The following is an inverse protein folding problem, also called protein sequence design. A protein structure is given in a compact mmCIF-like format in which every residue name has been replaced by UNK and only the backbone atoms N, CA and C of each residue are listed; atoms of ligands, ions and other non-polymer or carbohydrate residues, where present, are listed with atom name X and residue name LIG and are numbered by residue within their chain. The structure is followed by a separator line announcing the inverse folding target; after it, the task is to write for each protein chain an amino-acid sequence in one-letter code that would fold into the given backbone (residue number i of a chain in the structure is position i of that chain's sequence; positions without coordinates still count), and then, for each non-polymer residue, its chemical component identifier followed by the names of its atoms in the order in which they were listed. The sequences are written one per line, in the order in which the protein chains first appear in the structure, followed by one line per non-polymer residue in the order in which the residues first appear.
data_IF_016878135451
#
_entry.id   IF_016878135451
#
_cell.length_a   1.000
_cell.length_b   1.000
_cell.length_c   1.000
_cell.angle_alpha   90.00
_cell.angle_beta   90.00
_cell.angle_gamma   90.00
#
_symmetry.space_group_name_H-M   'P 1'
#
loop_
_entity.id
_entity.type
_entity.pdbx_description
1 polymer ?
#
# COMPACT_ATOMS: atom_id res chain seq x y z
N UNK A 1 -80.30 -3.22 -15.23
CA UNK A 1 -80.15 -2.73 -14.20
C UNK A 1 -79.06 -2.56 -13.47
N UNK A 2 -78.67 -1.38 -12.95
CA UNK A 2 -77.29 -1.39 -11.83
C UNK A 2 -76.09 -1.58 -12.03
N UNK A 3 -74.75 -0.92 -12.31
CA UNK A 3 -73.34 -0.65 -12.14
C UNK A 3 -73.14 -1.11 -11.03
N UNK A 4 -71.60 -2.09 -10.84
CA UNK A 4 -71.44 -1.61 -9.63
C UNK A 4 -70.28 -0.72 -9.63
N UNK A 5 -69.90 0.58 -8.69
CA UNK A 5 -68.71 1.00 -8.64
C UNK A 5 -67.83 0.62 -8.20
N UNK A 6 -66.26 0.37 -7.56
CA UNK A 6 -66.33 0.12 -6.39
C UNK A 6 -65.61 1.83 -6.51
N UNK A 7 -65.51 1.92 -4.75
CA UNK A 7 -64.93 3.45 -4.27
C UNK A 7 -63.70 3.20 -3.33
N UNK A 8 -62.68 3.83 -4.16
CA UNK A 8 -61.42 3.86 -3.50
C UNK A 8 -61.35 5.26 -2.44
N UNK A 9 -61.22 4.49 -1.30
CA UNK A 9 -61.19 5.29 -0.06
C UNK A 9 -59.85 5.69 0.60
N UNK A 10 -59.62 6.87 0.03
CA UNK A 10 -58.25 7.24 0.40
C UNK A 10 -58.26 7.61 2.20
N UNK A 11 -57.27 6.93 2.94
CA UNK A 11 -57.42 7.09 4.68
C UNK A 11 -56.16 8.25 4.62
N UNK A 12 -56.10 9.66 4.36
CA UNK A 12 -55.30 10.58 5.09
C UNK A 12 -55.48 10.12 6.90
N UNK A 13 -54.48 10.07 7.27
CA UNK A 13 -53.94 10.12 8.52
C UNK A 13 -53.09 11.43 8.82
N UNK A 14 -54.12 12.37 9.46
CA UNK A 14 -52.98 13.94 10.23
C UNK A 14 -53.20 13.66 11.58
N UNK A 15 -51.76 13.25 12.18
CA UNK A 15 -51.89 13.29 13.84
C UNK A 15 -50.79 14.46 14.09
N UNK A 16 -51.43 15.54 14.48
CA UNK A 16 -50.73 16.81 14.63
C UNK A 16 -49.92 16.73 16.55
N UNK A 17 -49.02 16.57 16.74
CA UNK A 17 -48.51 16.60 18.42
C UNK A 17 -47.24 17.16 18.65
N UNK A 18 -47.13 18.92 18.97
CA UNK A 18 -46.51 19.56 19.01
C UNK A 18 -46.36 19.50 20.76
N UNK A 19 -45.38 19.47 21.33
CA UNK A 19 -44.53 19.57 22.77
C UNK A 19 -42.87 19.69 22.51
N UNK A 20 -42.47 21.24 22.58
CA UNK A 20 -41.51 21.56 22.53
C UNK A 20 -40.91 20.90 23.59
N UNK A 21 -39.47 19.83 23.43
CA UNK A 21 -38.38 19.79 25.12
C UNK A 21 -37.37 19.55 24.29
N UNK A 22 -36.23 20.18 24.53
CA UNK A 22 -34.66 20.55 24.35
C UNK A 22 -34.16 19.39 24.00
N UNK A 23 -34.25 18.58 22.69
CA UNK A 23 -33.60 18.03 22.27
C UNK A 23 -32.70 18.64 21.53
N UNK A 24 -31.39 19.23 21.99
CA UNK A 24 -30.14 19.32 21.28
C UNK A 24 -29.96 18.39 19.61
N UNK A 25 -30.51 18.41 18.41
CA UNK A 25 -30.49 17.61 17.62
C UNK A 25 -28.72 17.79 16.95
N UNK A 26 -27.50 17.18 17.68
CA UNK A 26 -26.95 17.25 17.02
C UNK A 26 -26.39 16.44 15.92
N UNK A 27 -26.75 17.71 14.83
CA UNK A 27 -26.42 17.26 13.09
C UNK A 27 -25.06 16.64 13.75
N UNK A 28 -24.54 15.64 12.90
CA UNK A 28 -23.55 15.03 12.52
C UNK A 28 -22.61 15.94 11.79
N UNK A 29 -21.87 17.22 12.24
CA UNK A 29 -21.21 18.09 11.80
C UNK A 29 -20.13 19.07 12.29
N UNK A 30 -19.09 19.19 12.25
CA UNK A 30 -18.17 19.67 12.80
C UNK A 30 -17.58 19.41 14.50
N UNK A 31 -17.41 18.72 14.39
CA UNK A 31 -15.84 18.42 15.61
C UNK A 31 -15.25 19.24 15.08
N UNK A 32 -14.67 20.24 16.15
CA UNK A 32 -13.53 21.41 15.74
C UNK A 32 -12.49 21.17 15.50
N UNK A 33 -11.89 19.60 15.16
CA UNK A 33 -11.00 19.56 14.63
C UNK A 33 -10.26 19.66 13.35
N UNK A 34 -9.21 20.36 13.64
CA UNK A 34 -8.54 21.11 12.17
C UNK A 34 -8.32 19.99 11.21
N UNK A 35 -8.85 19.34 10.70
CA UNK A 35 -9.01 18.68 9.65
C UNK A 35 -8.06 19.16 8.37
N UNK A 36 -8.06 20.65 7.99
CA UNK A 36 -7.62 21.50 7.33
C UNK A 36 -6.11 21.14 6.97
N UNK A 37 -5.65 21.81 8.07
CA UNK A 37 -4.44 21.91 8.86
C UNK A 37 -3.85 20.38 8.78
N UNK A 38 -4.58 19.18 9.20
CA UNK A 38 -3.99 18.12 9.23
C UNK A 38 -4.06 17.62 7.76
N UNK A 39 -5.01 17.45 6.60
CA UNK A 39 -4.46 17.53 5.12
C UNK A 39 -3.42 18.11 4.67
N UNK A 40 -3.45 19.60 5.07
CA UNK A 40 -2.34 20.48 4.71
C UNK A 40 -0.77 19.75 5.18
N UNK A 41 -0.83 19.14 6.30
CA UNK A 41 0.55 18.68 6.88
C UNK A 41 0.98 17.48 6.13
N UNK A 42 -0.32 16.48 5.92
CA UNK A 42 -0.40 15.29 5.49
C UNK A 42 0.32 15.37 4.15
N UNK A 43 -0.38 16.37 3.29
CA UNK A 43 0.06 16.94 1.31
C UNK A 43 1.07 17.31 1.62
N UNK A 44 1.98 18.25 2.11
CA UNK A 44 2.85 19.20 2.19
C UNK A 44 4.10 18.67 2.79
N UNK A 45 4.19 17.90 4.17
CA UNK A 45 5.06 17.07 5.15
C UNK A 45 5.21 15.46 4.89
N UNK A 46 4.24 15.04 4.54
CA UNK A 46 4.37 13.75 4.28
C UNK A 46 3.98 13.38 2.39
N UNK A 47 3.12 13.72 1.61
CA UNK A 47 2.43 12.23 0.34
C UNK A 47 3.90 12.91 -0.31
N UNK A 48 3.88 14.32 -0.64
CA UNK A 48 4.50 15.06 -1.75
C UNK A 48 6.09 14.88 -1.58
N UNK A 49 6.69 15.13 -0.10
CA UNK A 49 7.80 14.66 -0.15
C UNK A 49 8.26 13.01 -0.56
N UNK A 50 7.51 12.24 0.09
CA UNK A 50 7.90 10.88 0.12
C UNK A 50 7.73 10.50 -1.77
N UNK A 51 6.90 11.06 -2.45
CA UNK A 51 6.80 10.57 -3.83
C UNK A 51 8.06 11.52 -4.56
N UNK A 52 8.64 12.63 -4.25
CA UNK A 52 9.66 13.35 -4.75
C UNK A 52 10.60 12.55 -4.43
N UNK A 53 10.86 12.05 -3.16
CA UNK A 53 11.96 11.04 -2.68
C UNK A 53 11.90 9.94 -3.81
N UNK A 54 10.81 9.10 -4.06
CA UNK A 54 10.42 7.89 -4.44
C UNK A 54 11.02 8.28 -6.36
N UNK A 55 10.28 9.11 -6.98
CA UNK A 55 10.56 9.65 -8.37
C UNK A 55 12.18 10.34 -8.51
N UNK A 56 13.21 10.68 -7.24
CA UNK A 56 14.58 10.79 -7.30
C UNK A 56 15.36 9.10 -7.34
N UNK A 57 14.82 8.40 -6.47
CA UNK A 57 14.95 6.77 -6.47
C UNK A 57 14.95 6.16 -7.50
N UNK A 58 13.40 5.94 -8.27
CA UNK A 58 13.34 6.07 -9.39
C UNK A 58 13.86 5.79 -10.97
N UNK A 59 14.45 7.28 -10.68
CA UNK A 59 15.17 7.94 -11.64
C UNK A 59 16.31 7.52 -11.67
N UNK A 60 16.99 6.96 -10.73
CA UNK A 60 18.30 6.66 -10.19
C UNK A 60 18.25 5.22 -10.78
N UNK A 61 17.52 3.98 -10.05
CA UNK A 61 16.97 3.09 -10.85
C UNK A 61 17.25 3.16 -12.50
N UNK A 62 16.00 3.55 -13.12
CA UNK A 62 16.06 3.44 -14.18
C UNK A 62 17.37 3.60 -15.05
N UNK A 63 18.37 4.81 -14.72
CA UNK A 63 19.95 5.01 -14.86
C UNK A 63 20.63 4.16 -15.04
N UNK A 64 20.68 3.26 -13.70
CA UNK A 64 22.18 2.05 -13.54
C UNK A 64 21.54 0.97 -14.39
N UNK A 65 19.81 0.97 -14.61
CA UNK A 65 19.04 -0.30 -15.52
C UNK A 65 19.81 0.22 -16.87
N UNK A 66 19.57 1.21 -17.23
CA UNK A 66 20.29 1.46 -18.85
C UNK A 66 22.03 1.28 -18.96
N UNK A 67 22.36 1.58 -17.91
CA UNK A 67 24.11 1.33 -18.06
C UNK A 67 24.37 0.10 -17.34
N UNK A 68 23.45 -0.74 -16.93
CA UNK A 68 23.81 -2.30 -17.08
C UNK A 68 23.25 -2.90 -18.23
N UNK A 69 21.96 -2.39 -18.95
CA UNK A 69 21.79 -3.17 -20.55
C UNK A 69 23.07 -2.62 -21.36
N UNK A 70 23.70 -1.53 -21.72
CA UNK A 70 25.09 -1.09 -22.41
C UNK A 70 25.95 -1.76 -22.23
N UNK A 71 26.34 -1.75 -20.91
CA UNK A 71 27.31 -2.75 -20.68
C UNK A 71 27.39 -3.73 -19.39
N UNK A 72 26.61 -4.85 -19.72
CA UNK A 72 26.60 -5.64 -18.61
C UNK A 72 27.80 -6.64 -18.03
N UNK A 73 28.30 -5.92 -16.71
CA UNK A 73 29.27 -6.50 -15.96
C UNK A 73 28.88 -6.63 -14.31
N UNK A 74 29.72 -7.27 -13.51
CA UNK A 74 29.64 -7.40 -12.59
C UNK A 74 29.34 -5.58 -11.52
N UNK A 75 30.28 -5.17 -11.84
CA UNK A 75 29.94 -3.56 -11.15
C UNK A 75 28.59 -2.67 -11.45
N UNK A 76 28.18 -2.94 -12.68
CA UNK A 76 27.21 -2.76 -13.23
C UNK A 76 25.93 -3.26 -12.42
N UNK A 77 26.07 -4.75 -12.33
CA UNK A 77 25.33 -5.28 -11.15
C UNK A 77 24.84 -5.06 -10.27
N UNK A 78 26.07 -5.52 -9.48
CA UNK A 78 25.95 -4.46 -8.21
C UNK A 78 25.53 -3.15 -7.86
N UNK A 79 25.40 -2.42 -8.92
CA UNK A 79 25.09 -0.71 -8.89
C UNK A 79 23.56 -1.14 -9.09
N UNK A 80 22.59 -1.65 -10.05
CA UNK A 80 21.75 -1.74 -10.28
C UNK A 80 20.64 -2.64 -9.34
N UNK A 81 21.37 -3.19 -8.31
CA UNK A 81 21.11 -4.24 -7.51
C UNK A 81 20.56 -3.61 -5.69
N UNK A 82 21.60 -2.06 -5.71
CA UNK A 82 21.74 -1.64 -4.73
C UNK A 82 20.48 -0.35 -5.07
N UNK A 83 20.25 0.16 -6.16
CA UNK A 83 19.28 1.38 -6.59
C UNK A 83 18.05 0.33 -6.35
N UNK A 84 17.83 -0.91 -7.07
CA UNK A 84 16.92 -1.64 -6.87
C UNK A 84 16.14 -1.70 -5.22
N UNK A 85 16.90 -1.62 -4.30
CA UNK A 85 16.39 -1.83 -2.95
C UNK A 85 16.44 -0.68 -2.35
N UNK A 86 16.98 0.36 -2.69
CA UNK A 86 16.84 1.75 -2.29
C UNK A 86 15.04 2.15 -3.08
N UNK A 87 15.55 2.23 -4.03
CA UNK A 87 13.72 2.66 -4.74
C UNK A 87 12.60 1.20 -4.44
N UNK A 88 12.98 0.12 -3.84
CA UNK A 88 11.76 -0.72 -3.68
C UNK A 88 11.62 -0.09 -2.35
N UNK A 89 12.31 0.01 -1.19
CA UNK A 89 12.55 0.48 -0.07
C UNK A 89 11.50 2.01 0.44
N UNK A 90 11.57 2.76 -0.55
CA UNK A 90 11.06 4.33 -0.83
C UNK A 90 9.94 3.76 -1.13
N UNK A 91 9.42 3.00 -2.12
CA UNK A 91 7.78 2.75 -2.52
C UNK A 91 7.40 1.93 -1.53
N UNK A 92 7.98 1.16 -0.32
CA UNK A 92 7.14 0.74 0.56
C UNK A 92 6.61 1.81 1.51
N UNK A 93 7.12 3.24 1.82
CA UNK A 93 7.04 4.90 1.87
C UNK A 93 5.36 5.06 1.26
N UNK A 94 5.59 4.97 0.05
CA UNK A 94 4.72 5.97 -0.41
C UNK A 94 3.36 4.76 -0.81
N UNK A 95 3.59 3.37 -0.85
CA UNK A 95 2.40 2.40 -0.96
C UNK A 95 1.15 3.00 -0.32
N UNK A 96 1.22 3.61 1.00
CA UNK A 96 0.14 3.82 1.89
C UNK A 96 -0.75 4.44 0.84
N UNK A 97 -0.60 5.27 0.08
CA UNK A 97 -0.69 6.46 -0.98
C UNK A 97 -2.00 6.50 -1.89
N UNK A 98 -1.82 5.19 -2.46
CA UNK A 98 -2.88 5.12 -3.33
C UNK A 98 -4.89 5.78 -3.50
N UNK A 99 -4.42 6.69 -3.79
CA UNK A 99 -5.13 7.94 -3.29
C UNK A 99 -5.37 8.90 -4.60
N UNK A 100 -6.37 9.27 -4.93
CA UNK A 100 -6.66 10.19 -6.35
C UNK A 100 -5.81 9.53 -7.29
N UNK A 101 -4.83 10.56 -7.70
CA UNK A 101 -3.90 9.85 -9.20
C UNK A 101 -3.22 8.61 -8.88
N UNK A 102 -2.72 7.70 -7.96
CA UNK A 102 -2.20 6.68 -7.43
C UNK A 102 -3.31 6.12 -7.59
N UNK A 103 -4.76 6.33 -7.48
CA UNK A 103 -5.74 5.35 -7.37
C UNK A 103 -6.54 5.19 -8.54
N UNK A 104 -6.61 6.58 -9.01
CA UNK A 104 -7.08 6.39 -10.90
C UNK A 104 -6.80 5.60 -11.47
N UNK A 105 -5.03 5.19 -11.49
CA UNK A 105 -4.15 4.42 -12.18
C UNK A 105 -4.34 3.32 -12.02
N UNK A 106 -4.71 3.09 -10.73
CA UNK A 106 -4.32 2.05 -10.10
C UNK A 106 -2.80 1.27 -9.86
N UNK A 107 -2.13 2.49 -9.09
CA UNK A 107 -0.30 2.40 -9.34
C UNK A 107 -0.18 1.16 -8.72
N UNK A 108 -0.50 0.77 -7.35
CA UNK A 108 0.28 -0.17 -6.72
C UNK A 108 0.36 -1.64 -7.63
N UNK A 109 -0.87 -1.75 -8.45
CA UNK A 109 -1.16 -3.24 -9.27
C UNK A 109 0.41 -3.39 -10.16
N UNK A 110 0.57 -2.11 -10.75
CA UNK A 110 1.70 -2.00 -12.11
C UNK A 110 3.12 -2.26 -11.31
N UNK A 111 3.54 -1.55 -10.23
CA UNK A 111 4.68 -1.38 -9.45
C UNK A 111 4.73 -2.88 -8.41
N UNK A 112 3.57 -3.57 -8.05
CA UNK A 112 3.94 -4.12 -6.60
C UNK A 112 2.91 -5.27 -6.47
N UNK A 113 2.84 -6.02 -7.89
CA UNK A 113 2.11 -7.50 -8.02
C UNK A 113 2.90 -8.65 -7.64
N UNK A 114 3.04 -9.38 -6.58
CA UNK A 114 4.11 -10.75 -6.37
C UNK A 114 2.59 -11.76 -6.12
N UNK A 115 3.27 -12.61 -6.22
CA UNK A 115 4.57 -12.99 -6.99
C UNK A 115 4.57 -12.58 -8.67
N UNK A 116 5.71 -12.51 -9.12
CA UNK A 116 5.94 -12.42 -10.46
C UNK A 116 5.55 -13.35 -11.57
N UNK A 117 5.27 -13.47 -13.02
CA UNK A 117 5.17 -14.60 -13.80
C UNK A 117 5.98 -14.58 -14.04
N UNK A 118 7.30 -14.75 -13.93
CA UNK A 118 8.33 -15.51 -14.69
C UNK A 118 7.98 -16.26 -15.82
N UNK A 119 7.60 -16.99 -15.80
CA UNK A 119 7.08 -17.68 -17.32
C UNK A 119 6.38 -16.97 -18.24
N UNK A 120 5.53 -15.95 -17.97
CA UNK A 120 4.98 -14.68 -18.83
C UNK A 120 6.23 -14.11 -19.44
N UNK A 121 6.85 -14.01 -18.63
CA UNK A 121 8.22 -13.25 -18.66
C UNK A 121 8.75 -13.10 -19.36
N UNK A 122 9.37 -14.92 -19.18
CA UNK A 122 10.64 -15.98 -20.38
C UNK A 122 9.47 -16.32 -21.46
N UNK A 123 8.44 -16.47 -21.90
CA UNK A 123 7.70 -16.67 -22.99
C UNK A 123 7.33 -15.45 -23.98
N UNK A 124 7.53 -13.92 -23.33
CA UNK A 124 7.48 -13.07 -24.10
C UNK A 124 8.61 -12.96 -24.89
N UNK A 125 9.91 -13.16 -24.10
CA UNK A 125 11.15 -13.11 -24.30
C UNK A 125 11.71 -13.67 -25.49
N UNK A 126 11.47 -15.30 -25.32
CA UNK A 126 11.80 -16.35 -26.23
C UNK A 126 10.77 -16.14 -27.57
N UNK A 127 9.58 -15.82 -27.35
CA UNK A 127 8.68 -15.34 -28.73
C UNK A 127 8.84 -14.16 -29.85
N UNK A 128 10.27 -13.04 -29.44
CA UNK A 128 10.22 -11.96 -29.93
C UNK A 128 8.77 -10.85 -29.49
N UNK A 129 8.39 -11.27 -28.31
CA UNK A 129 7.40 -9.92 -28.51
C UNK A 129 7.90 -9.16 -27.62
N UNK A 130 7.32 -7.87 -27.94
CA UNK A 130 7.17 -7.28 -26.83
C UNK A 130 6.14 -6.67 -25.71
N UNK A 131 6.16 -6.57 -24.97
CA UNK A 131 4.99 -6.67 -23.84
C UNK A 131 4.39 -4.95 -24.00
N UNK A 132 3.12 -4.99 -23.89
CA UNK A 132 1.99 -4.19 -23.30
C UNK A 132 1.78 -3.77 -21.95
N UNK A 133 3.13 -3.23 -20.92
CA UNK A 133 3.01 -3.00 -19.91
C UNK A 133 1.78 -1.99 -19.49
N UNK A 134 1.01 -1.01 -19.94
CA UNK A 134 -0.25 -0.80 -19.96
C UNK A 134 -1.40 -1.36 -19.83
N UNK A 135 -1.36 -2.45 -19.87
CA UNK A 135 -2.55 -3.40 -19.70
C UNK A 135 -2.83 -4.27 -18.60
N UNK A 136 -3.56 -4.04 -17.80
CA UNK A 136 -4.14 -4.70 -16.18
C UNK A 136 -3.46 -6.20 -16.59
N UNK A 137 -3.62 -6.99 -17.48
CA UNK A 137 -2.67 -8.06 -17.51
C UNK A 137 -1.47 -8.23 -17.58
N UNK A 138 -0.68 -7.46 -17.45
CA UNK A 138 0.49 -7.33 -17.58
C UNK A 138 1.24 -7.24 -15.79
N UNK A 139 0.11 -7.25 -14.94
CA UNK A 139 0.47 -6.39 -13.66
C UNK A 139 1.58 -7.57 -12.94
N UNK A 140 1.60 -9.09 -13.07
CA UNK A 140 2.37 -9.71 -12.48
C UNK A 140 3.49 -9.72 -13.22
N UNK A 141 3.84 -9.32 -14.57
CA UNK A 141 4.89 -9.44 -15.76
C UNK A 141 5.25 -7.68 -15.35
N UNK A 142 5.25 -7.19 -14.98
CA UNK A 142 6.39 -5.46 -14.46
C UNK A 142 6.46 -5.54 -12.88
N UNK A 143 6.68 -4.55 -12.09
CA UNK A 143 7.26 -3.35 -11.37
C UNK A 143 8.30 -4.25 -10.60
N UNK A 144 8.48 -4.16 -9.11
CA UNK A 144 9.82 -4.76 -8.82
C UNK A 144 10.11 -6.25 -8.72
N UNK A 145 8.35 -6.88 -8.33
CA UNK A 145 9.06 -8.04 -8.61
C UNK A 145 9.15 -9.20 -10.11
N UNK A 146 8.93 -8.22 -10.91
CA UNK A 146 9.83 -8.52 -12.39
C UNK A 146 11.32 -8.05 -12.14
N UNK A 147 11.42 -7.05 -11.85
CA UNK A 147 12.62 -6.58 -11.53
C UNK A 147 13.44 -7.28 -10.44
N UNK A 148 12.98 -7.91 -9.33
CA UNK A 148 13.94 -8.86 -8.40
C UNK A 148 14.05 -10.53 -9.71
N UNK A 149 13.34 -10.69 -10.61
CA UNK A 149 13.47 -11.87 -11.15
C UNK A 149 14.89 -11.83 -12.31
N UNK A 150 14.46 -10.72 -12.92
CA UNK A 150 15.67 -9.80 -13.70
C UNK A 150 16.90 -9.93 -13.12
N UNK A 151 16.91 -9.65 -11.65
CA UNK A 151 18.52 -9.20 -11.32
C UNK A 151 19.05 -10.27 -10.27
N UNK A 152 17.87 -11.48 -10.03
CA UNK A 152 18.14 -12.38 -9.20
C UNK A 152 17.69 -13.94 -9.75
N UNK A 153 16.84 -13.97 -10.25
CA UNK A 153 15.97 -14.85 -10.74
C UNK A 153 16.05 -15.52 -12.12
N UNK A 154 16.91 -14.76 -12.94
CA UNK A 154 16.75 -15.66 -14.67
C UNK A 154 18.36 -16.85 -14.54
N UNK A 155 19.19 -16.40 -13.70
CA UNK A 155 20.11 -17.69 -13.19
C UNK A 155 20.67 -18.18 -12.45
N UNK A 156 21.15 -18.76 -11.94
CA UNK A 156 21.59 -19.36 -10.59
C UNK A 156 22.88 -18.67 -9.57
N UNK A 157 23.65 -17.52 -10.99
CA UNK A 157 24.62 -16.88 -10.43
C UNK A 157 25.14 -15.58 -10.99
N UNK A 158 25.75 -14.72 -10.43
CA UNK A 158 26.25 -13.64 -11.11
C UNK A 158 26.75 -13.50 -12.43
N UNK A 159 27.76 -13.96 -12.71
CA UNK A 159 28.09 -14.68 -13.81
C UNK A 159 27.26 -15.27 -14.94
N UNK A 160 26.65 -16.19 -14.89
CA UNK A 160 25.67 -16.24 -15.59
C UNK A 160 24.49 -15.50 -15.51
N UNK A 161 23.91 -14.28 -15.01
CA UNK A 161 23.41 -13.35 -14.88
C UNK A 161 23.74 -12.72 -16.23
N UNK A 162 24.92 -12.11 -15.72
CA UNK A 162 25.56 -11.51 -16.64
C UNK A 162 25.75 -11.93 -18.15
N UNK A 163 25.59 -13.06 -18.17
CA UNK A 163 25.66 -13.88 -19.80
C UNK A 163 24.33 -13.73 -20.24
N UNK A 164 23.11 -13.97 -19.09
CA UNK A 164 21.92 -13.92 -19.92
C UNK A 164 22.06 -12.38 -20.69
N UNK A 165 22.42 -11.43 -20.13
CA UNK A 165 22.59 -10.01 -20.79
C UNK A 165 23.43 -9.44 -21.49
N UNK A 166 24.22 -10.55 -21.84
CA UNK A 166 25.84 -10.33 -22.68
C UNK A 166 25.65 -10.92 -23.72
N UNK A 167 25.84 -12.49 -23.82
CA UNK A 167 25.85 -13.87 -24.95
C UNK A 167 25.20 -14.33 -24.76
N UNK A 168 23.68 -14.38 -23.99
CA UNK A 168 22.81 -14.90 -23.93
C UNK A 168 21.84 -15.45 -25.17
N UNK A 169 21.06 -16.50 -25.75
CA UNK A 169 20.14 -16.35 -27.16
C UNK A 169 19.18 -15.33 -27.24
N UNK A 170 19.07 -14.38 -26.17
CA UNK A 170 17.88 -13.85 -25.70
C UNK A 170 18.60 -12.32 -25.21
N UNK A 171 19.67 -12.10 -25.04
CA UNK A 171 19.95 -11.25 -24.36
C UNK A 171 19.76 -10.10 -24.64
N UNK A 172 19.16 -9.80 -25.79
CA UNK A 172 18.32 -8.41 -26.44
C UNK A 172 17.09 -7.91 -25.74
N UNK A 173 16.29 -9.31 -25.88
CA UNK A 173 14.91 -9.47 -24.98
C UNK A 173 14.95 -9.18 -23.98
N UNK A 174 15.81 -9.65 -23.06
CA UNK A 174 16.52 -9.43 -21.45
C UNK A 174 16.63 -8.16 -21.03
N UNK A 175 17.56 -7.85 -22.02
CA UNK A 175 17.86 -6.11 -22.09
C UNK A 175 16.89 -5.15 -22.14
N UNK A 176 15.95 -5.64 -23.20
CA UNK A 176 14.72 -4.50 -23.63
C UNK A 176 13.34 -4.54 -22.19
N UNK A 177 13.12 -5.95 -22.08
CA UNK A 177 11.98 -6.06 -21.27
C UNK A 177 12.40 -5.31 -19.65
N UNK A 178 13.72 -5.55 -19.30
CA UNK A 178 14.60 -4.43 -18.02
C UNK A 178 13.75 -3.25 -18.25
N UNK A 179 14.85 -2.58 -19.34
CA UNK A 179 14.23 -1.47 -19.24
C UNK A 179 13.25 -0.86 -19.20
N UNK A 180 12.36 -1.35 -20.25
CA UNK A 180 10.87 -1.26 -20.60
C UNK A 180 10.29 -1.06 -18.77
N UNK A 181 10.58 -2.12 -18.17
CA UNK A 181 9.99 -2.34 -16.66
C UNK A 181 10.40 -1.00 -15.06
N UNK A 182 11.85 -1.27 -15.43
CA UNK A 182 12.44 0.07 -14.44
C UNK A 182 11.97 1.56 -15.48
N UNK A 183 11.49 1.66 -16.45
CA UNK A 183 11.25 3.06 -16.93
C UNK A 183 9.67 3.15 -16.73
N UNK A 184 9.25 2.05 -16.75
CA UNK A 184 7.40 2.21 -16.30
C UNK A 184 7.36 2.82 -15.00
N UNK A 185 8.39 2.08 -13.80
CA UNK A 185 8.29 2.49 -12.62
C UNK A 185 8.32 4.05 -12.33
N UNK A 186 9.42 4.16 -13.32
CA UNK A 186 10.00 6.13 -13.11
C UNK A 186 8.65 6.70 -13.60
N UNK A 187 8.10 6.63 -14.92
CA UNK A 187 7.00 7.56 -15.45
C UNK A 187 5.59 7.45 -14.64
N UNK A 188 5.43 6.34 -14.27
CA UNK A 188 3.88 6.23 -13.83
C UNK A 188 4.14 7.41 -12.05
N UNK A 189 5.30 7.58 -11.76
CA UNK A 189 5.49 7.69 -10.08
C UNK A 189 5.87 9.44 -10.45
N UNK A 190 6.44 9.44 -11.53
CA UNK A 190 6.83 10.69 -12.16
C UNK A 190 5.30 11.52 -12.55
N UNK A 191 4.35 10.96 -13.08
CA UNK A 191 3.35 10.60 -13.55
C UNK A 191 2.75 11.88 -12.10
N UNK A 192 2.39 10.74 -11.13
CA UNK A 192 1.68 10.90 -9.89
C UNK A 192 2.08 12.07 -9.10
N UNK A 193 3.49 12.50 -9.32
CA UNK A 193 3.84 13.24 -8.49
C UNK A 193 3.73 14.22 -9.20
N UNK A 194 3.78 14.65 -10.24
CA UNK A 194 2.95 16.12 -11.32
C UNK A 194 1.83 16.33 -11.00
N UNK A 195 1.23 15.31 -11.13
CA UNK A 195 -0.44 15.45 -10.35
C UNK A 195 -0.87 16.17 -9.22
N UNK A 196 0.15 15.79 -7.66
CA UNK A 196 0.11 16.15 -6.74
C UNK A 196 0.61 17.49 -7.04
N UNK A 197 1.92 18.08 -7.06
CA UNK A 197 2.44 19.31 -7.03
C UNK A 197 1.86 20.26 -8.30
N UNK A 198 0.85 19.70 -8.98
CA UNK A 198 -0.25 20.46 -9.58
C UNK A 198 -1.56 21.34 -9.25
N UNK A 199 -3.12 20.55 -9.19
CA UNK A 199 -4.47 20.84 -8.91
C UNK A 199 -4.73 19.73 -7.39
N UNK A 200 -4.16 18.35 -7.85
CA UNK A 200 -4.80 17.75 -6.96
C UNK A 200 -4.00 17.86 -5.24
N UNK A 201 -3.13 18.18 -4.76
CA UNK A 201 -2.69 18.46 -3.41
C UNK A 201 -3.49 19.57 -2.85
N UNK A 202 -4.48 21.13 -3.63
CA UNK A 202 -5.42 21.64 -3.16
C UNK A 202 -6.68 21.48 -3.17
N UNK A 203 -6.91 20.39 -4.06
CA UNK A 203 -8.55 19.61 -3.86
C UNK A 203 -8.67 18.80 -2.67
N UNK A 204 -7.14 17.76 -2.27
CA UNK A 204 -7.26 17.24 -1.37
C UNK A 204 -7.08 17.84 -0.05
N UNK A 205 -6.46 19.07 0.30
CA UNK A 205 -6.82 19.79 1.60
C UNK A 205 -7.44 20.49 1.56
N UNK A 206 -8.72 20.80 0.81
CA UNK A 206 -10.04 21.72 0.66
C UNK A 206 -10.92 21.14 0.96
N UNK A 207 -11.20 19.06 0.45
CA UNK A 207 -11.65 18.59 1.13
C UNK A 207 -12.16 18.11 2.05
N UNK A 208 -12.49 18.96 2.87
CA UNK A 208 -12.36 18.77 4.59
C UNK A 208 -13.83 17.98 4.99
N UNK A 209 -14.17 18.09 4.07
CA UNK A 209 -15.61 17.16 4.15
C UNK A 209 -15.77 15.64 5.70
N UNK A 210 -16.40 15.23 6.18
CA UNK A 210 -17.06 14.35 6.90
C UNK A 210 -17.59 12.99 6.05
N UNK A 211 -17.23 12.77 5.54
CA UNK A 211 -18.24 11.63 4.67
C UNK A 211 -17.19 10.83 3.74
N UNK A 212 -17.88 9.98 2.92
CA UNK A 212 -16.89 8.89 2.37
C UNK A 212 -16.00 9.56 1.21
N UNK A 213 -16.74 10.62 0.69
CA UNK A 213 -15.96 11.30 -0.26
C UNK A 213 -14.90 12.37 0.36
N UNK A 214 -15.14 12.53 1.63
CA UNK A 214 -13.67 13.61 2.34
C UNK A 214 -12.71 12.75 2.33
N UNK A 215 -10.97 13.89 2.57
CA UNK A 215 -10.11 13.56 2.20
C UNK A 215 -9.54 12.81 3.12
N UNK A 216 -10.14 12.54 4.60
CA UNK A 216 -9.43 12.29 5.55
C UNK A 216 -10.50 10.74 5.35
N UNK A 217 -11.09 10.74 5.27
CA UNK A 217 -12.46 9.20 5.08
C UNK A 217 -11.64 8.78 4.47
N UNK A 218 -11.43 9.12 3.05
CA UNK A 218 -10.91 8.18 1.75
C UNK A 218 -9.57 7.40 1.85
N UNK A 219 -8.71 8.69 2.72
CA UNK A 219 -7.32 8.03 3.09
C UNK A 219 -7.29 7.46 4.14
N UNK A 220 -8.18 7.27 5.05
CA UNK A 220 -8.43 6.46 6.67
C UNK A 220 -8.81 5.18 5.75
N UNK A 221 -9.72 4.84 4.95
CA UNK A 221 -9.85 3.59 4.38
C UNK A 221 -8.56 3.03 3.84
N UNK A 222 -8.00 3.83 2.91
CA UNK A 222 -7.14 3.49 1.95
C UNK A 222 -5.83 3.26 2.81
N UNK A 223 -5.73 3.40 4.02
CA UNK A 223 -4.48 3.23 5.02
C UNK A 223 -5.05 2.11 5.51
N UNK A 224 -5.74 1.80 6.22
CA UNK A 224 -6.03 0.60 6.59
C UNK A 224 -6.08 -0.61 6.11
N UNK A 225 -6.91 -0.66 4.61
CA UNK A 225 -7.06 -1.44 3.60
C UNK A 225 -5.35 -1.61 2.91
N UNK A 226 -4.18 -0.96 3.19
CA UNK A 226 -3.48 -0.84 2.77
C UNK A 226 -2.31 -1.82 3.75
N UNK A 227 -2.88 -1.75 5.34
CA UNK A 227 -2.42 -2.40 6.49
C UNK A 227 -2.77 -3.63 6.29
N UNK A 228 -3.99 -4.30 5.90
CA UNK A 228 -4.82 -5.07 6.42
C UNK A 228 -4.53 -6.03 5.41
N UNK A 229 -4.29 -5.21 4.16
CA UNK A 229 -3.85 -6.44 2.91
C UNK A 229 -2.80 -6.43 2.40
N UNK A 230 -1.89 -5.36 2.08
CA UNK A 230 -0.98 -5.30 1.44
C UNK A 230 0.32 -5.65 2.62
N UNK A 231 0.48 -5.56 3.39
CA UNK A 231 1.23 -5.60 4.92
C UNK A 231 1.03 -7.00 5.53
N UNK A 232 -0.33 -7.17 6.04
CA UNK A 232 -0.31 -8.09 7.15
C UNK A 232 -0.62 -9.48 6.03
N UNK A 233 -1.29 -9.49 5.71
CA UNK A 233 -2.06 -10.55 4.64
C UNK A 233 -1.00 -10.85 3.55
N UNK A 234 -0.60 -10.02 2.62
CA UNK A 234 0.21 -10.00 1.18
C UNK A 234 1.92 -10.55 2.08
N UNK A 235 2.14 -9.69 2.92
CA UNK A 235 3.84 -10.26 3.32
C UNK A 235 4.19 -10.97 3.97
N UNK A 236 2.97 -11.55 5.06
CA UNK A 236 3.15 -12.54 6.31
C UNK A 236 1.89 -13.66 6.45
N UNK A 237 0.47 -13.13 6.29
CA UNK A 237 -0.29 -14.03 6.55
C UNK A 237 -0.75 -14.95 4.84
N UNK A 238 -0.62 -15.05 3.83
CA UNK A 238 -0.44 -15.56 2.76
C UNK A 238 0.84 -16.46 2.65
N UNK A 239 2.07 -16.00 2.54
CA UNK A 239 3.26 -16.68 2.71
C UNK A 239 3.22 -17.93 4.02
N UNK A 240 2.84 -17.25 5.22
CA UNK A 240 2.83 -18.77 6.37
C UNK A 240 1.50 -19.47 6.22
N UNK A 241 0.15 -19.32 5.10
CA UNK A 241 -0.72 -19.63 4.95
C UNK A 241 -1.85 -19.99 5.69
N UNK A 242 -2.53 -18.52 6.47
CA UNK A 242 -2.97 -18.93 7.34
C UNK A 242 -4.21 -18.59 6.90
N UNK A 243 -4.26 -17.98 5.48
CA UNK A 243 -6.00 -18.16 4.41
C UNK A 243 -5.90 -19.48 3.86
N UNK A 244 -5.30 -20.13 3.58
CA UNK A 244 -5.09 -21.17 3.09
C UNK A 244 -4.93 -22.51 3.57
N UNK A 245 -4.83 -22.58 4.75
CA UNK A 245 -4.02 -23.66 5.70
C UNK A 245 -2.94 -24.79 5.55
N UNK A 246 -2.32 -23.65 4.47
CA UNK A 246 -0.95 -24.73 4.06
C UNK A 246 0.38 -23.40 3.94
N UNK A 247 1.32 -23.78 4.15
CA UNK A 247 2.94 -22.89 3.46
C UNK A 247 3.24 -22.61 2.26
N UNK A 248 2.71 -21.02 1.79
CA UNK A 248 2.73 -20.66 0.49
C UNK A 248 4.26 -19.69 0.11
N UNK A 249 5.62 -20.29 0.30
CA UNK A 249 6.90 -19.39 0.30
C UNK A 249 7.27 -19.17 -0.82
N UNK A 250 6.43 -19.42 -2.02
CA UNK A 250 6.39 -19.06 -3.69
C UNK A 250 5.84 -17.15 -3.30
N UNK A 251 5.02 -17.13 -2.64
CA UNK A 251 4.28 -15.86 -2.31
C UNK A 251 5.14 -14.33 -1.33
N UNK A 252 6.14 -15.23 -1.19
CA UNK A 252 7.11 -14.18 -0.24
C UNK A 252 7.84 -13.00 -1.46
N UNK A 253 7.40 -11.75 -1.18
CA UNK A 253 7.80 -10.45 -1.70
C UNK A 253 9.22 -10.66 -1.67
N UNK A 254 9.98 -9.81 -2.74
CA UNK A 254 11.25 -10.41 -3.27
C UNK A 254 11.66 -11.71 -3.10
N UNK A 255 10.59 -12.69 -4.17
CA UNK A 255 11.10 -14.03 -3.99
C UNK A 255 12.49 -14.29 -4.10
N UNK A 256 13.39 -13.97 -5.67
CA UNK A 256 14.46 -14.01 -6.16
C UNK A 256 15.57 -13.94 -5.04
N UNK A 257 15.22 -12.56 -4.07
CA UNK A 257 16.09 -12.35 -3.03
C UNK A 257 15.57 -12.14 -1.40
N UNK A 258 15.69 -13.38 -1.45
CA UNK A 258 14.50 -13.48 -0.21
C UNK A 258 15.14 -13.03 0.88
N UNK A 259 16.54 -12.78 0.88
CA UNK A 259 17.13 -11.62 2.07
C UNK A 259 17.17 -10.46 2.31
N UNK A 260 15.89 -9.87 1.68
CA UNK A 260 15.61 -8.81 1.54
C UNK A 260 14.03 -8.41 2.14
N UNK A 261 13.47 -9.39 1.97
CA UNK A 261 11.86 -9.33 2.15
C UNK A 261 11.26 -8.99 3.28
N UNK A 262 12.03 -9.33 4.73
CA UNK A 262 11.79 -8.39 6.04
C UNK A 262 11.88 -7.03 5.96
N UNK A 263 13.07 -6.77 5.32
CA UNK A 263 13.34 -5.29 5.65
C UNK A 263 12.23 -4.24 4.94
N UNK A 264 11.63 -5.26 3.56
CA UNK A 264 10.56 -4.63 3.32
C UNK A 264 8.98 -4.57 4.32
N UNK A 265 9.08 -6.03 5.08
CA UNK A 265 8.20 -5.98 5.76
C UNK A 265 8.12 -4.71 6.93
N UNK A 266 9.56 -4.81 7.15
CA UNK A 266 9.48 -3.45 8.68
C UNK A 266 9.69 -2.17 7.91
N UNK A 267 10.31 -1.68 6.74
CA UNK A 267 9.79 -0.60 6.08
C UNK A 267 8.52 0.15 5.87
N UNK A 268 7.72 -1.18 5.79
CA UNK A 268 6.25 -0.97 4.91
C UNK A 268 5.77 -0.75 6.46
N UNK A 269 5.53 -1.60 7.99
CA UNK A 269 5.22 -1.53 9.30
C UNK A 269 5.54 0.04 9.92
N UNK A 270 6.83 -0.05 9.68
CA UNK A 270 7.21 1.52 10.28
C UNK A 270 6.66 2.94 9.24
N UNK A 271 6.81 2.62 7.98
CA UNK A 271 5.80 4.04 7.36
C UNK A 271 4.57 3.80 7.48
N UNK A 272 3.50 2.90 7.72
CA UNK A 272 1.89 2.96 8.03
C UNK A 272 2.22 3.61 10.05
N UNK A 273 2.89 3.37 10.93
CA UNK A 273 3.19 3.78 12.20
C UNK A 273 3.70 5.18 12.05
N UNK A 274 4.55 5.38 11.16
CA UNK A 274 5.08 6.79 11.17
C UNK A 274 3.58 8.02 10.32
N UNK A 275 2.96 7.49 9.86
CA UNK A 275 1.78 8.08 8.96
C UNK A 275 0.60 8.36 9.74
N UNK A 276 0.49 7.09 10.64
CA UNK A 276 -0.50 7.33 11.65
C UNK A 276 -0.32 8.75 13.05
N UNK A 277 1.10 8.78 13.22
CA UNK A 277 1.22 9.78 14.48
C UNK A 277 1.58 10.57 13.15
N UNK A 278 1.42 10.94 12.09
CA UNK A 278 1.63 12.54 11.68
C UNK A 278 3.25 12.83 11.60
N UNK A 279 4.05 11.95 11.82
CA UNK A 279 5.80 12.11 11.35
C UNK A 279 5.86 12.64 9.45
N UNK A 280 6.26 13.77 9.66
CA UNK A 280 7.07 14.22 8.39
C UNK A 280 7.91 13.46 7.96
N UNK A 281 8.13 13.16 6.71
CA UNK A 281 8.70 12.42 5.47
C UNK A 281 10.33 12.03 6.30
N UNK A 282 10.99 12.78 6.18
CA UNK A 282 12.43 13.60 7.17
C UNK A 282 12.07 13.07 8.68
N UNK A 283 10.98 13.05 9.38
CA UNK A 283 10.72 12.78 10.56
C UNK A 283 11.36 13.56 11.79
N UNK A 284 11.42 15.46 10.93
CA UNK A 284 12.21 16.03 11.57
C UNK A 284 11.23 16.80 12.21
N UNK A 285 9.28 16.75 12.21
CA UNK A 285 8.48 17.37 12.63
C UNK A 285 7.12 16.09 12.79
N UNK A 286 6.43 16.92 13.71
CA UNK A 286 4.87 15.83 13.76
C UNK A 286 3.82 17.14 13.46
N UNK A 287 2.96 16.90 12.70
CA UNK A 287 1.77 17.52 13.02
C UNK A 287 0.61 17.01 12.92
N UNK A 288 -0.78 17.35 12.76
CA UNK A 288 -1.78 16.96 13.14
C UNK A 288 -1.80 15.48 12.33
N UNK A 289 -2.54 14.84 12.51
CA UNK A 289 -2.41 13.11 12.66
C UNK A 289 -4.09 12.22 13.20
N UNK A 290 -3.97 10.64 12.60
CA UNK A 290 -5.00 10.16 13.39
C UNK A 290 -4.61 9.98 14.94
N UNK A 291 -3.40 9.49 15.10
CA UNK A 291 -3.32 10.36 16.58
C UNK A 291 -3.70 11.20 17.04
N UNK A 292 -3.35 12.36 16.65
CA UNK A 292 -3.90 13.79 17.16
C UNK A 292 -5.46 14.06 17.39
N UNK A 293 -6.40 13.18 16.22
CA UNK A 293 -7.21 13.03 16.14
C UNK A 293 -8.13 12.80 16.79
N UNK A 294 -7.52 11.29 17.24
CA UNK A 294 -8.35 10.50 18.50
C UNK A 294 -7.77 11.17 19.99
N UNK A 295 -6.98 11.60 20.15
CA UNK A 295 -6.61 12.22 21.05
C UNK A 295 -7.55 13.46 21.41
N UNK A 296 -7.80 13.95 20.24
CA UNK A 296 -8.90 15.42 20.39
C UNK A 296 -10.31 14.50 21.46
N UNK A 297 -10.29 13.79 20.26
CA UNK A 297 -11.68 13.42 20.74
C UNK A 297 -12.04 12.69 21.87
N UNK A 298 -10.59 12.21 22.99
CA UNK A 298 -11.16 11.41 23.96
C UNK A 298 -11.14 10.07 23.83
N UNK A 299 -11.00 9.67 23.10
CA UNK A 299 -11.15 7.79 22.54
C UNK A 299 -10.52 7.13 23.49
N UNK A 300 -11.35 6.64 24.39
CA UNK A 300 -10.71 5.73 25.39
C UNK A 300 -11.56 4.22 25.14
N UNK A 301 -10.70 3.23 25.37
CA UNK A 301 -10.96 1.52 25.06
C UNK A 301 -9.74 1.13 26.33
N UNK A 302 -11.11 -0.11 27.07
CA UNK A 302 -10.63 -0.48 28.03
C UNK A 302 -9.83 0.08 28.84
N UNK A 303 -9.74 1.58 29.23
CA UNK A 303 -9.44 2.52 30.39
C UNK A 303 -8.10 3.31 29.90
N UNK A 304 -7.64 2.69 28.83
CA UNK A 304 -6.60 3.61 28.10
C UNK A 304 -6.88 4.30 26.81
N UNK A 305 -6.04 5.70 26.23
CA UNK A 305 -6.19 6.21 25.25
C UNK A 305 -6.20 5.71 23.79
N UNK A 306 -7.18 5.43 22.71
CA UNK A 306 -7.25 4.28 22.05
C UNK A 306 -5.89 4.82 20.89
N UNK A 307 -5.50 5.60 20.60
CA UNK A 307 -3.84 6.05 20.53
C UNK A 307 -2.92 5.17 21.04
N UNK A 308 -2.83 5.37 21.80
CA UNK A 308 -1.67 4.83 23.00
C UNK A 308 -1.84 3.10 22.62
N UNK A 309 -2.80 2.66 22.55
CA UNK A 309 -3.15 1.30 22.24
C UNK A 309 -2.66 1.26 20.83
N UNK A 310 -3.20 2.09 19.89
CA UNK A 310 -2.84 1.26 18.28
C UNK A 310 -1.49 1.36 18.47
N UNK A 311 -0.46 2.05 19.05
CA UNK A 311 1.16 2.66 18.47
C UNK A 311 1.73 1.30 19.52
N UNK A 312 0.97 1.11 20.78
CA UNK A 312 1.85 -0.20 21.58
C UNK A 312 1.37 -1.38 20.90
N UNK A 313 0.53 -1.68 19.98
CA UNK A 313 0.42 -2.66 19.16
C UNK A 313 1.01 -2.44 18.03
N UNK A 314 1.46 -1.68 17.49
CA UNK A 314 2.32 -1.27 16.50
C UNK A 314 3.95 -1.63 16.60
N UNK A 315 4.36 -1.62 18.31
CA UNK A 315 5.90 -1.82 18.52
C UNK A 315 5.30 -3.40 18.76
N UNK A 316 4.47 -3.67 19.51
CA UNK A 316 4.73 -5.48 19.54
C UNK A 316 4.74 -6.37 18.49
N UNK A 317 4.00 -5.37 17.53
CA UNK A 317 4.16 -6.47 15.58
C UNK A 317 5.57 -6.18 15.59
N UNK A 318 6.24 -4.94 15.62
CA UNK A 318 7.69 -4.70 15.37
C UNK A 318 8.81 -5.42 15.93
N UNK A 319 7.95 -5.89 17.31
CA UNK A 319 8.92 -6.41 18.09
C UNK A 319 8.67 -7.81 17.72
N UNK A 320 7.76 -8.23 17.20
CA UNK A 320 7.55 -9.92 16.99
C UNK A 320 8.38 -10.28 15.21
N UNK A 321 8.65 -8.70 14.41
CA UNK A 321 8.79 -9.02 13.20
C UNK A 321 10.78 -9.17 13.33
N UNK A 322 11.01 -8.31 14.26
CA UNK A 322 12.44 -8.43 14.66
C UNK A 322 13.02 -9.83 14.75
N UNK A 323 12.24 -10.87 15.39
CA UNK A 323 12.61 -11.87 15.69
C UNK A 323 12.98 -13.19 14.79
N UNK A 324 11.99 -12.40 13.43
CA UNK A 324 11.82 -13.35 11.89
C UNK A 324 13.84 -13.34 11.80
N UNK A 325 14.09 -14.28 10.70
CA UNK A 325 15.53 -14.31 9.42
C UNK A 325 14.96 -12.93 8.68
N UNK A 326 16.39 -12.77 8.25
CA UNK A 326 16.12 -11.42 6.93
C UNK A 326 15.45 -12.74 5.52
N UNK A 327 15.83 -13.80 5.84
CA UNK A 327 14.83 -14.19 4.32
C UNK A 327 13.90 -15.21 4.62
N UNK A 328 12.61 -14.22 4.88
CA UNK A 328 11.33 -14.82 4.88
C UNK A 328 10.46 -16.16 4.57
N UNK A 329 11.56 -16.07 3.33
CA UNK A 329 11.11 -17.55 2.50
C UNK A 329 11.52 -19.10 3.45
N UNK A 330 13.07 -18.51 4.07
CA UNK A 330 13.24 -19.78 4.79
C UNK A 330 12.68 -19.56 5.99
N UNK A 331 12.15 -18.94 6.27
CA UNK A 331 11.10 -18.54 8.09
C UNK A 331 10.20 -19.09 7.62
N UNK A 332 9.11 -18.52 6.77
CA UNK A 332 7.78 -19.50 6.83
C UNK A 332 8.41 -21.23 6.62
N UNK A 333 9.16 -21.59 5.72
CA UNK A 333 9.40 -23.14 5.76
C UNK A 333 10.06 -23.88 7.21
N UNK A 334 10.78 -22.95 7.81
CA UNK A 334 11.51 -23.75 8.93
C UNK A 334 11.17 -23.00 10.24
N UNK A 335 10.02 -22.05 10.33
CA UNK A 335 9.95 -21.83 11.36
C UNK A 335 8.43 -20.78 11.40
N UNK A 336 7.72 -21.57 10.55
CA UNK A 336 6.54 -20.64 10.33
C UNK A 336 5.98 -20.26 11.77
N UNK A 337 5.84 -20.45 12.74
CA UNK A 337 4.88 -20.62 14.38
C UNK A 337 5.30 -18.76 14.48
N UNK A 338 6.63 -18.47 13.96
CA UNK A 338 7.34 -16.80 14.25
C UNK A 338 6.58 -16.09 13.56
N UNK A 339 5.92 -16.32 12.32
CA UNK A 339 5.61 -15.81 10.80
C UNK A 339 3.75 -15.93 11.47
N UNK A 340 3.25 -16.67 12.01
CA UNK A 340 1.95 -16.69 12.74
C UNK A 340 2.02 -15.30 13.42
N UNK A 341 3.19 -16.12 14.75
CA UNK A 341 2.46 -14.89 15.73
C UNK A 341 3.06 -13.57 15.68
N UNK A 342 3.66 -13.59 14.54
CA UNK A 342 3.59 -11.89 13.87
C UNK A 342 2.87 -11.65 13.11
N UNK A 343 1.96 -12.50 12.36
CA UNK A 343 0.60 -11.66 11.88
C UNK A 343 0.05 -11.66 13.04
N UNK A 344 -0.45 -12.77 13.92
CA UNK A 344 -1.55 -12.50 14.82
C UNK A 344 -1.55 -10.96 15.76
N UNK A 345 -0.37 -10.33 16.37
CA UNK A 345 0.29 -9.25 16.45
C UNK A 345 -0.32 -8.58 15.43
N UNK A 346 -0.03 -8.29 14.05
CA UNK A 346 -0.03 -7.38 12.97
C UNK A 346 -2.08 -7.12 13.13
N UNK A 347 -2.76 -8.18 13.01
CA UNK A 347 -4.20 -8.55 13.76
C UNK A 347 -4.65 -7.89 14.19
N UNK A 348 -4.22 -7.93 15.49
CA UNK A 348 -4.74 -7.36 16.62
C UNK A 348 -4.62 -5.56 16.30
N UNK A 349 -3.27 -5.21 15.56
CA UNK A 349 -3.63 -3.71 15.25
C UNK A 349 -4.55 -3.34 13.98
N UNK A 350 -5.34 -4.28 12.91
CA UNK A 350 -6.14 -4.39 12.19
C UNK A 350 -7.43 -4.17 12.75
N UNK A 351 -8.04 -4.57 13.95
CA UNK A 351 -8.77 -4.48 14.55
C UNK A 351 -9.09 -3.02 15.42
N UNK A 352 -8.03 -2.70 15.65
CA UNK A 352 -7.94 -1.22 16.54
C UNK A 352 -8.03 -0.30 15.55
N UNK A 353 -7.64 -0.23 14.05
CA UNK A 353 -7.59 0.42 13.15
C UNK A 353 -8.97 0.49 12.23
N UNK A 354 -9.65 -0.68 12.56
CA UNK A 354 -10.45 -0.73 11.41
C UNK A 354 -11.93 -0.57 12.12
N UNK A 355 -11.64 -1.26 13.24
CA UNK A 355 -13.11 -1.14 14.30
C UNK A 355 -13.21 -0.17 14.97
N UNK A 356 -11.80 0.28 16.00
CA UNK A 356 -12.15 0.98 17.41
C UNK A 356 -11.97 2.41 16.24
N UNK A 357 -10.97 2.91 15.56
CA UNK A 357 -10.58 3.86 15.19
C UNK A 357 -11.70 4.35 14.40
N UNK A 358 -11.87 3.59 13.45
CA UNK A 358 -13.05 4.07 12.02
C UNK A 358 -14.36 4.70 12.70
N UNK A 359 -14.91 3.82 14.19
CA UNK A 359 -15.72 4.06 14.96
C UNK A 359 -15.64 5.54 15.91
N UNK A 360 -14.11 5.61 16.10
CA UNK A 360 -14.02 6.74 16.88
C UNK A 360 -14.43 8.01 16.13
N UNK A 361 -13.84 7.91 15.20
CA UNK A 361 -13.47 9.25 13.39
C UNK A 361 -14.58 9.23 13.21
N UNK A 362 -16.18 8.37 13.39
CA UNK A 362 -17.37 7.97 12.96
C UNK A 362 -17.11 7.99 11.12
N UNK A 363 -16.29 7.37 10.59
CA UNK A 363 -15.81 6.83 9.44
C UNK A 363 -16.45 5.34 8.94
N UNK A 364 -17.23 5.15 7.78
CA UNK A 364 -17.47 4.00 7.74
C UNK A 364 -16.72 3.45 6.62
N UNK A 365 -16.82 2.17 7.14
CA UNK A 365 -15.91 1.47 6.40
C UNK A 365 -16.19 1.20 4.40
N UNK A 366 -15.15 1.67 3.37
CA UNK A 366 -15.95 1.64 2.28
C UNK A 366 -15.29 0.03 1.30
N UNK A 367 -14.42 -0.49 1.91
CA UNK A 367 -13.62 -1.90 1.25
C UNK A 367 -14.81 -2.97 2.27
N UNK A 368 -14.28 -4.10 1.03
CA UNK A 368 -15.08 -5.42 1.97
C UNK A 368 -13.60 -6.01 2.55
N UNK A 369 -13.66 -7.10 3.24
CA UNK A 369 -12.54 -7.67 3.98
C UNK A 369 -11.89 -8.70 2.89
N UNK A 370 -10.46 -8.36 3.12
CA UNK A 370 -9.85 -9.23 2.13
C UNK A 370 -9.16 -10.56 2.46
N UNK A 371 -9.96 -11.07 3.47
CA UNK A 371 -9.44 -12.17 4.01
C UNK A 371 -9.92 -13.71 3.55
N UNK A 372 -10.42 -13.03 2.31
CA UNK A 372 -10.91 -14.50 1.61
C UNK A 372 -12.50 -15.16 1.72
N UNK A 373 -13.60 -14.53 1.95
CA UNK A 373 -14.95 -14.50 1.94
C UNK A 373 -14.99 -13.84 0.47
#
# INVERSE_FOLDING_TARGET
MKKFILLFVSLSLFVVSCSDDDSSSTTAGDDAFDRKEMLTHWADHIIVPAYTNFVASSTTLDASTQTFIETPNEANLVQLREDYQKAYLDFQTISIFEIGPAETIGFRGFVNTYPTNATAITQLIENYETPNLELPSSRAAQGFPALDYFLYGVADNDNSIIETYSTGNFANGYKTYLGLVSKRIKDLSTLILNDWNNEYRDNFVANTSSSSTGSVDMLANDFIIHFEKFIRSGKVGIPAGVFSGNVEPQTIESYYQPSFSKSLLEKSLNSSKNFFKGLSFDQSTTGLSFESYLDYLNSIKEGEDLSTLILNQYEDSASKIGLLNDNLLQEVENNNSKMLTAYDSMQANVILLKIDMLQALSISVDYVDTDGD
#
